data_IF_789655365168
#
_entry.id   IF_789655365168
#
_cell.length_a   1.000
_cell.length_b   1.000
_cell.length_c   1.000
_cell.angle_alpha   90.00
_cell.angle_beta   90.00
_cell.angle_gamma   90.00
#
_symmetry.space_group_name_H-M   'P 1'
#
loop_
_entity.id
_entity.type
_entity.pdbx_description
1 polymer ?
#
# COMPACT_ATOMS: atom_id res chain seq x y z
N UNK A 1 -27.22 30.44 -0.38
CA UNK A 1 -25.96 30.76 -1.40
C UNK A 1 -24.98 30.04 -0.25
N UNK A 2 -24.03 29.22 -0.69
CA UNK A 2 -22.44 28.35 0.00
C UNK A 2 -22.24 27.30 -0.42
N UNK A 3 -23.23 26.48 -1.52
CA UNK A 3 -22.34 25.65 -1.77
C UNK A 3 -21.11 25.95 -2.75
N UNK A 4 -20.21 25.30 -2.22
CA UNK A 4 -18.89 25.61 -4.01
C UNK A 4 -19.02 24.57 -4.86
N UNK A 5 -19.41 25.36 -6.59
CA UNK A 5 -19.52 24.22 -7.19
C UNK A 5 -18.38 23.41 -7.05
N UNK A 6 -18.34 21.81 -7.15
CA UNK A 6 -17.71 21.05 -7.68
C UNK A 6 -17.25 20.46 -8.73
N UNK A 7 -18.84 19.99 -9.61
CA UNK A 7 -18.86 18.97 -10.48
C UNK A 7 -17.90 20.30 -11.71
N UNK A 8 -17.72 19.19 -12.81
CA UNK A 8 -16.63 20.17 -13.55
C UNK A 8 -15.75 20.54 -13.21
N UNK A 9 -14.71 21.08 -12.25
CA UNK A 9 -14.17 22.19 -11.84
C UNK A 9 -12.67 20.90 -11.95
N UNK A 10 -12.50 20.13 -12.13
CA UNK A 10 -11.33 18.64 -12.31
C UNK A 10 -11.77 18.09 -14.04
N UNK A 11 -10.67 17.50 -13.82
CA UNK A 11 -10.61 16.48 -15.60
C UNK A 11 -12.15 15.70 -15.44
N UNK A 12 -12.59 15.34 -14.66
CA UNK A 12 -13.75 13.98 -14.68
C UNK A 12 -14.43 13.38 -13.07
N UNK A 13 -15.43 13.30 -13.08
CA UNK A 13 -16.05 13.06 -12.08
C UNK A 13 -15.53 12.39 -11.02
N UNK A 14 -14.46 11.69 -11.10
CA UNK A 14 -13.70 10.89 -10.19
C UNK A 14 -12.75 12.14 -10.09
N UNK A 15 -12.15 12.81 -10.58
CA UNK A 15 -11.15 13.78 -9.47
C UNK A 15 -12.07 14.96 -9.29
N UNK A 16 -13.31 15.29 -9.22
CA UNK A 16 -14.13 16.09 -8.95
C UNK A 16 -14.78 15.60 -7.63
N UNK A 17 -15.33 14.13 -7.25
CA UNK A 17 -14.98 13.64 -5.79
C UNK A 17 -13.92 13.86 -4.93
N UNK A 18 -12.59 13.42 -5.32
CA UNK A 18 -11.47 13.78 -5.09
C UNK A 18 -11.42 15.09 -4.64
N UNK A 19 -12.05 16.18 -5.10
CA UNK A 19 -11.77 17.78 -4.93
C UNK A 19 -12.92 18.09 -3.99
N UNK A 20 -13.94 17.35 -3.63
CA UNK A 20 -14.89 17.71 -2.56
C UNK A 20 -14.46 16.89 -1.32
N UNK A 21 -13.71 15.91 -1.30
CA UNK A 21 -13.42 15.45 -0.40
C UNK A 21 -12.03 16.26 0.44
N UNK A 22 -11.90 16.53 -0.44
CA UNK A 22 -10.51 17.67 -0.06
C UNK A 22 -10.89 18.53 0.57
N UNK A 23 -12.20 19.40 0.11
CA UNK A 23 -12.83 20.50 0.50
C UNK A 23 -13.66 20.31 1.75
N UNK A 24 -14.13 19.36 2.14
CA UNK A 24 -14.96 18.59 3.17
C UNK A 24 -13.90 18.64 3.95
N UNK A 25 -11.96 18.31 3.90
CA UNK A 25 -11.64 17.83 4.91
C UNK A 25 -10.89 19.47 5.34
N UNK A 26 -10.50 20.13 4.68
CA UNK A 26 -10.57 21.49 4.84
C UNK A 26 -11.52 22.41 5.50
N UNK A 27 -13.22 21.93 5.45
CA UNK A 27 -13.98 22.20 6.14
C UNK A 27 -13.58 21.68 7.58
N UNK A 28 -13.69 20.93 7.87
CA UNK A 28 -13.22 20.05 8.99
C UNK A 28 -12.23 20.62 10.53
N UNK A 29 -11.07 20.55 9.50
CA UNK A 29 -9.68 21.50 9.91
C UNK A 29 -10.00 22.81 9.77
N UNK A 30 -10.64 23.51 9.51
CA UNK A 30 -11.08 25.18 9.69
C UNK A 30 -12.12 25.12 11.02
N UNK A 31 -13.05 24.32 10.82
CA UNK A 31 -13.76 24.41 12.53
C UNK A 31 -13.13 23.76 13.35
N UNK A 32 -11.97 22.69 13.32
CA UNK A 32 -11.17 22.69 14.63
C UNK A 32 -10.15 23.63 15.20
N UNK A 33 -9.57 24.70 14.29
CA UNK A 33 -9.48 26.04 13.77
C UNK A 33 -10.00 26.69 15.19
N UNK A 34 -11.24 26.86 14.40
CA UNK A 34 -11.90 28.46 15.22
C UNK A 34 -12.52 27.87 16.56
N UNK A 35 -12.57 26.45 16.74
CA UNK A 35 -12.40 25.83 18.01
C UNK A 35 -11.63 26.00 19.21
N UNK A 36 -10.15 26.65 18.59
CA UNK A 36 -8.92 25.92 19.41
C UNK A 36 -8.40 24.67 19.50
N UNK A 37 -9.17 23.55 18.98
CA UNK A 37 -9.00 22.22 19.69
C UNK A 37 -7.35 21.59 18.30
N UNK A 38 -7.76 22.36 17.15
CA UNK A 38 -6.68 21.61 16.06
C UNK A 38 -5.63 21.59 16.75
N UNK A 39 -4.75 21.77 17.39
CA UNK A 39 -2.81 21.26 17.86
C UNK A 39 -3.58 20.46 18.79
N UNK A 40 -4.69 20.11 19.48
CA UNK A 40 -4.69 18.76 20.52
C UNK A 40 -5.22 18.07 19.61
N UNK A 41 -5.78 18.10 18.48
CA UNK A 41 -6.47 16.58 17.58
C UNK A 41 -5.36 16.21 16.72
N UNK A 42 -5.23 14.78 16.86
CA UNK A 42 -5.04 13.80 16.12
C UNK A 42 -5.98 13.38 14.98
N UNK A 43 -4.97 14.19 13.39
CA UNK A 43 -6.13 13.57 12.09
C UNK A 43 -4.84 12.08 12.04
N UNK A 44 -6.33 11.34 10.85
CA UNK A 44 -4.98 10.72 10.01
C UNK A 44 -5.81 10.44 8.93
N UNK A 45 -5.32 10.59 7.75
CA UNK A 45 -5.96 10.62 6.80
C UNK A 45 -5.34 8.94 5.96
N UNK A 46 -5.58 8.23 5.03
CA UNK A 46 -5.61 7.58 4.37
C UNK A 46 -6.72 6.66 3.66
N UNK A 47 -6.57 5.50 3.01
CA UNK A 47 -7.78 4.71 2.17
C UNK A 47 -7.65 3.47 2.25
N UNK A 48 -8.61 2.61 2.70
CA UNK A 48 -8.63 1.27 3.04
C UNK A 48 -7.72 0.31 1.77
N UNK A 49 -7.37 0.93 0.61
CA UNK A 49 -7.12 -0.03 -0.45
C UNK A 49 -6.85 0.76 -1.47
N UNK A 50 -6.05 0.66 -2.47
CA UNK A 50 -5.92 1.21 -3.63
C UNK A 50 -6.94 1.05 -4.46
N UNK A 51 -7.45 1.95 -5.80
CA UNK A 51 -8.03 2.69 -6.35
C UNK A 51 -8.78 1.66 -7.06
N UNK A 52 -10.18 1.64 -7.17
CA UNK A 52 -11.11 0.54 -7.81
C UNK A 52 -11.50 0.99 -9.46
N UNK A 53 -11.23 -0.02 -10.12
CA UNK A 53 -11.82 0.45 -11.32
C UNK A 53 -13.59 1.10 -11.29
N UNK A 54 -13.75 1.89 -11.58
CA UNK A 54 -15.50 2.36 -11.82
C UNK A 54 -16.45 1.67 -13.07
N UNK A 55 -17.63 1.41 -12.16
CA UNK A 55 -18.66 0.83 -12.67
C UNK A 55 -19.42 1.89 -13.86
N UNK A 56 -19.36 1.03 -14.91
CA UNK A 56 -19.66 1.98 -16.37
C UNK A 56 -18.75 3.23 -16.68
N UNK A 57 -18.21 3.14 -17.96
CA UNK A 57 -16.96 4.21 -18.82
C UNK A 57 -16.97 5.44 -18.78
N UNK A 58 -17.62 6.06 -17.43
CA UNK A 58 -16.92 7.18 -17.47
C UNK A 58 -16.54 7.40 -16.12
N UNK A 59 -16.44 6.79 -15.06
CA UNK A 59 -15.54 6.31 -13.68
C UNK A 59 -14.34 5.44 -14.10
N UNK A 60 -14.22 4.43 -14.73
CA UNK A 60 -12.92 3.77 -15.24
C UNK A 60 -12.29 4.15 -16.49
N UNK A 61 -12.74 5.20 -17.44
CA UNK A 61 -12.19 5.98 -18.44
C UNK A 61 -10.44 6.32 -17.73
N UNK A 62 -9.44 5.96 -18.32
CA UNK A 62 -8.42 6.13 -17.64
C UNK A 62 -8.11 7.58 -17.80
N UNK A 63 -7.94 8.11 -16.89
CA UNK A 63 -7.78 10.23 -17.22
C UNK A 63 -6.66 10.21 -18.23
N UNK A 64 -6.37 9.33 -18.46
CA UNK A 64 -5.03 9.23 -19.35
C UNK A 64 -4.77 8.31 -20.52
N UNK A 65 -4.57 8.17 -21.61
CA UNK A 65 -4.36 7.52 -22.79
C UNK A 65 -3.25 6.76 -22.85
N UNK A 66 -1.56 6.84 -22.52
CA UNK A 66 -1.09 5.71 -23.16
C UNK A 66 -0.05 6.26 -21.76
N UNK A 67 0.95 5.13 -21.23
CA UNK A 67 1.63 4.79 -20.37
C UNK A 67 3.00 5.50 -20.69
N UNK A 68 3.35 6.01 -22.27
CA UNK A 68 4.63 6.66 -22.55
C UNK A 68 4.58 7.82 -22.83
N UNK A 69 3.34 8.66 -23.10
CA UNK A 69 3.20 10.03 -22.63
C UNK A 69 2.81 10.90 -21.78
N UNK A 70 3.54 10.72 -20.78
CA UNK A 70 4.04 11.82 -19.93
C UNK A 70 2.77 12.28 -18.49
N UNK A 71 3.92 11.42 -17.61
CA UNK A 71 2.87 11.54 -15.85
C UNK A 71 2.02 11.71 -15.31
N UNK A 72 0.67 10.46 -15.81
CA UNK A 72 0.06 10.26 -15.05
C UNK A 72 -0.79 8.99 -15.41
N UNK A 73 -0.98 7.76 -15.07
CA UNK A 73 -1.85 6.44 -15.77
C UNK A 73 -2.16 5.49 -16.47
N UNK A 74 -3.21 4.88 -16.87
CA UNK A 74 -3.35 4.58 -18.32
C UNK A 74 -3.35 2.67 -18.09
N UNK A 75 -3.36 2.06 -19.46
CA UNK A 75 -3.62 0.42 -19.29
C UNK A 75 -2.14 0.13 -19.81
N UNK A 76 -1.35 -0.51 -18.58
CA UNK A 76 -0.24 -1.54 -18.89
C UNK A 76 -0.50 -2.46 -19.58
N UNK A 77 -0.03 -2.55 -20.86
CA UNK A 77 0.21 -3.84 -21.58
C UNK A 77 1.74 -4.60 -21.27
N UNK A 78 1.74 -5.48 -20.70
CA UNK A 78 2.59 -6.64 -20.68
C UNK A 78 2.42 -7.37 -21.85
N UNK A 79 3.93 -7.84 -22.19
CA UNK A 79 3.95 -8.56 -23.19
C UNK A 79 4.72 -10.04 -22.18
N UNK A 80 3.72 -11.30 -21.75
CA UNK A 80 4.63 -12.24 -21.42
C UNK A 80 5.29 -13.34 -22.27
N UNK A 81 6.00 -13.74 -22.31
CA UNK A 81 7.38 -14.83 -22.90
C UNK A 81 6.23 -15.53 -23.53
N UNK A 82 5.17 -15.99 -23.31
CA UNK A 82 4.03 -17.07 -24.17
C UNK A 82 3.60 -16.05 -25.46
N UNK A 83 3.82 -14.65 -25.77
CA UNK A 83 3.39 -14.00 -27.07
C UNK A 83 1.87 -13.51 -26.38
N UNK A 84 1.17 -14.13 -25.04
CA UNK A 84 0.11 -13.26 -24.78
C UNK A 84 0.39 -11.73 -24.24
N UNK A 85 -0.39 -10.81 -24.72
CA UNK A 85 -0.93 -9.75 -24.16
C UNK A 85 -1.48 -9.95 -23.08
N UNK A 86 -1.08 -9.32 -21.55
CA UNK A 86 -1.81 -9.47 -20.42
C UNK A 86 -1.84 -7.55 -20.44
N UNK A 87 -2.96 -7.19 -20.10
CA UNK A 87 -3.23 -6.10 -20.06
C UNK A 87 -3.20 -5.95 -18.20
N UNK A 88 -2.75 -4.80 -17.84
CA UNK A 88 -3.02 -4.71 -16.09
C UNK A 88 -3.84 -3.04 -16.19
N UNK A 89 -4.54 -3.19 -15.85
CA UNK A 89 -5.36 -1.99 -15.78
C UNK A 89 -4.67 -1.18 -14.24
N UNK A 90 -3.77 -0.06 -14.77
CA UNK A 90 -3.28 0.76 -13.33
C UNK A 90 -4.18 1.74 -12.79
N UNK A 91 -4.75 1.07 -11.76
CA UNK A 91 -5.97 2.35 -11.11
C UNK A 91 -4.90 4.07 -11.35
N UNK A 92 -5.80 4.88 -10.81
CA UNK A 92 -5.24 6.04 -10.60
C UNK A 92 -4.09 6.60 -10.11
N UNK A 93 -3.62 5.73 -9.42
CA UNK A 93 -2.97 5.84 -8.62
C UNK A 93 -1.19 5.88 -8.52
N UNK A 94 -0.83 7.11 -8.24
CA UNK A 94 0.45 7.31 -8.82
C UNK A 94 1.44 7.34 -7.84
N UNK A 95 3.20 7.30 -7.72
CA UNK A 95 4.10 7.09 -6.95
C UNK A 95 4.72 8.82 -6.94
N UNK A 96 5.38 9.47 -5.76
CA UNK A 96 5.85 11.12 -5.71
C UNK A 96 5.95 11.36 -7.09
N UNK A 97 7.08 10.74 -8.00
CA UNK A 97 7.36 11.20 -9.10
C UNK A 97 6.34 11.18 -10.35
N UNK A 98 5.21 10.52 -9.84
CA UNK A 98 4.21 11.07 -11.17
C UNK A 98 3.83 9.56 -11.72
N UNK A 99 4.86 8.25 -11.52
CA UNK A 99 5.05 7.16 -12.35
C UNK A 99 3.65 6.45 -11.89
N UNK A 100 3.00 5.67 -12.66
CA UNK A 100 1.79 4.96 -12.51
C UNK A 100 2.22 3.58 -11.81
N UNK A 101 1.06 3.21 -10.58
CA UNK A 101 1.57 1.85 -9.59
C UNK A 101 0.13 1.00 -10.25
N UNK A 102 1.26 -0.43 -10.74
CA UNK A 102 0.24 -1.31 -11.52
C UNK A 102 -1.06 -1.67 -10.82
N UNK A 103 -1.86 -1.99 -11.21
CA UNK A 103 -3.08 -2.83 -10.49
C UNK A 103 -3.87 -1.86 -9.77
N UNK A 104 -5.06 -2.13 -9.44
CA UNK A 104 -6.37 -1.88 -8.98
C UNK A 104 -6.74 -2.23 -7.60
N UNK A 105 -7.82 -1.73 -6.70
CA UNK A 105 -8.48 -2.68 -5.26
C UNK A 105 -8.24 -4.28 -5.95
N UNK A 106 -8.10 -4.76 -4.57
CA UNK A 106 -7.93 -6.14 -4.40
C UNK A 106 -6.90 -6.79 -5.36
N UNK A 107 -5.72 -6.16 -6.04
CA UNK A 107 -4.65 -6.80 -7.33
C UNK A 107 -3.70 -6.63 -6.23
N UNK A 108 -2.57 -7.58 -6.17
CA UNK A 108 -1.50 -7.70 -5.55
C UNK A 108 -0.22 -6.71 -5.96
N UNK A 109 -0.05 -6.26 -7.09
CA UNK A 109 0.42 -4.64 -7.16
C UNK A 109 0.27 -3.69 -6.25
N UNK A 110 1.28 -2.54 -6.54
CA UNK A 110 1.42 -1.91 -6.11
C UNK A 110 -0.21 -0.48 -5.75
N UNK A 111 -0.69 -0.87 -7.08
CA UNK A 111 -1.69 0.06 -7.12
C UNK A 111 -3.02 -0.31 -6.35
N UNK A 112 -3.02 -1.80 -5.70
CA UNK A 112 -4.40 -2.17 -5.23
C UNK A 112 -4.08 -2.33 -3.49
N UNK A 113 -3.07 -1.75 -3.05
CA UNK A 113 -2.88 -1.38 -1.68
C UNK A 113 -1.62 -0.71 -1.41
N UNK A 114 -1.05 -0.06 -2.00
CA UNK A 114 -0.39 1.22 -1.56
C UNK A 114 -1.54 2.73 -1.96
N UNK A 115 -1.16 3.14 -0.55
CA UNK A 115 -2.15 3.80 0.18
C UNK A 115 -2.03 5.58 0.78
N UNK A 116 -2.13 6.45 0.07
CA UNK A 116 -1.77 8.06 0.96
C UNK A 116 -1.84 7.86 2.90
N UNK A 117 -0.97 8.05 2.92
CA UNK A 117 -1.38 8.01 4.94
C UNK A 117 -0.39 9.36 5.37
N UNK A 118 -1.36 10.31 6.11
CA UNK A 118 -1.07 11.48 6.71
C UNK A 118 -1.35 11.36 8.16
N UNK A 119 -0.52 11.83 8.92
CA UNK A 119 -0.94 11.75 10.22
C UNK A 119 -0.60 13.55 10.46
N UNK A 120 -1.35 13.95 11.48
CA UNK A 120 -1.08 15.49 11.74
C UNK A 120 -1.78 15.61 13.16
N UNK A 121 -0.81 15.89 14.09
CA UNK A 121 -0.98 16.30 15.51
C UNK A 121 -0.27 17.58 16.01
N UNK A 122 -0.37 18.75 15.98
CA UNK A 122 -0.20 20.15 16.04
C UNK A 122 0.89 19.96 17.34
N UNK A 123 0.56 19.19 18.64
CA UNK A 123 1.54 19.21 19.78
C UNK A 123 2.34 18.26 19.71
N UNK A 124 2.03 17.30 19.35
CA UNK A 124 2.66 15.95 18.81
C UNK A 124 3.90 15.59 18.22
N UNK A 125 3.29 15.62 16.69
CA UNK A 125 3.94 15.47 15.56
C UNK A 125 4.77 16.49 14.58
N UNK A 126 6.19 17.12 14.93
CA UNK A 126 6.70 18.08 14.31
C UNK A 126 5.87 18.31 12.44
N UNK A 127 5.38 19.32 12.14
CA UNK A 127 5.05 19.37 10.26
C UNK A 127 6.27 19.32 9.48
N UNK A 128 5.67 18.74 8.47
CA UNK A 128 6.75 19.27 7.07
C UNK A 128 8.04 17.72 6.70
N UNK A 129 7.49 17.31 7.21
CA UNK A 129 8.40 15.86 7.46
C UNK A 129 7.91 14.62 6.14
N UNK A 130 8.51 13.98 5.95
CA UNK A 130 8.32 12.63 5.20
C UNK A 130 8.76 11.51 5.68
N UNK A 131 8.26 9.97 6.13
CA UNK A 131 8.62 9.09 6.21
C UNK A 131 8.98 8.05 4.85
N UNK A 132 10.29 8.04 4.31
CA UNK A 132 10.82 7.44 3.33
C UNK A 132 11.07 6.09 3.55
N UNK A 133 11.59 5.40 4.52
CA UNK A 133 12.43 4.73 5.30
C UNK A 133 11.77 3.81 6.05
N UNK A 134 10.36 3.92 6.26
CA UNK A 134 9.79 3.01 7.11
C UNK A 134 9.12 1.64 6.41
N UNK A 135 8.58 0.57 6.34
CA UNK A 135 7.58 -0.36 5.76
C UNK A 135 6.55 0.12 6.83
N UNK A 136 5.48 0.17 6.34
CA UNK A 136 4.22 1.11 7.29
C UNK A 136 2.61 0.35 6.72
N UNK A 137 2.17 -0.33 7.62
CA UNK A 137 1.14 -0.46 6.71
C UNK A 137 -0.11 -0.25 7.62
N UNK A 138 -1.23 -0.45 7.39
CA UNK A 138 -2.90 0.45 7.71
C UNK A 138 -3.12 -0.48 8.79
N UNK A 139 -2.61 -1.56 9.50
CA UNK A 139 -2.60 -2.17 10.64
C UNK A 139 -2.07 -1.36 11.96
N UNK A 140 -0.97 -0.63 11.68
CA UNK A 140 0.01 -0.16 12.32
C UNK A 140 -0.81 0.65 13.15
N UNK A 141 -1.55 1.69 12.37
CA UNK A 141 -2.44 2.48 13.12
C UNK A 141 -3.03 2.04 14.72
N UNK A 142 -3.35 0.69 14.64
CA UNK A 142 -3.84 0.50 15.88
C UNK A 142 -2.41 0.76 17.22
N UNK A 143 -1.55 -0.24 16.88
CA UNK A 143 -0.31 -0.31 18.25
C UNK A 143 0.31 1.24 17.99
N UNK A 144 0.20 2.01 16.55
CA UNK A 144 0.90 3.49 17.12
C UNK A 144 -0.31 4.43 17.27
N UNK A 145 -1.38 4.34 17.78
CA UNK A 145 -2.14 5.39 18.14
C UNK A 145 -2.11 5.01 19.39
N UNK A 146 -2.62 3.72 20.12
CA UNK A 146 -2.26 3.36 21.17
C UNK A 146 -1.20 3.83 22.25
N UNK A 147 -0.04 3.82 21.50
CA UNK A 147 1.20 4.54 22.07
C UNK A 147 1.03 5.77 21.79
N UNK A 148 0.56 6.52 21.06
CA UNK A 148 0.25 7.35 21.20
C UNK A 148 -0.34 8.35 22.16
N UNK A 149 -1.69 7.54 22.66
CA UNK A 149 -2.73 7.93 23.49
C UNK A 149 -2.24 7.38 24.90
N UNK A 150 -1.01 6.75 25.19
CA UNK A 150 -0.55 5.63 26.57
C UNK A 150 -1.27 4.79 27.28
N UNK A 151 -1.43 4.07 26.02
CA UNK A 151 -2.35 2.82 25.96
C UNK A 151 -1.59 1.50 25.87
N UNK A 152 -1.24 0.65 26.68
CA UNK A 152 -0.49 -0.83 26.19
C UNK A 152 -1.58 -1.55 26.15
N UNK A 153 -1.90 -1.89 25.04
CA UNK A 153 -2.86 -3.20 24.73
C UNK A 153 -2.61 -4.62 24.82
N UNK A 154 -3.51 -5.21 25.21
CA UNK A 154 -2.90 -6.69 25.59
C UNK A 154 -2.38 -7.14 24.31
N UNK A 155 -0.99 -8.38 25.05
CA UNK A 155 -0.67 -8.74 24.16
C UNK A 155 -1.11 -10.02 22.72
N UNK A 156 -2.38 -10.20 22.79
CA UNK A 156 -3.33 -10.76 21.34
C UNK A 156 -3.67 -9.63 20.71
N UNK A 157 -3.50 -8.13 20.87
CA UNK A 157 -4.60 -7.44 19.78
C UNK A 157 -3.37 -6.91 19.33
N UNK A 158 -3.69 -6.89 18.06
CA UNK A 158 -3.26 -6.54 16.65
C UNK A 158 -1.48 -7.19 16.90
N UNK A 159 -1.84 -8.36 16.80
CA UNK A 159 -0.23 -9.04 16.36
C UNK A 159 0.21 -8.65 15.32
N UNK A 160 -0.34 -8.57 14.23
CA UNK A 160 0.88 -7.74 12.88
C UNK A 160 0.61 -6.13 13.03
N UNK A 161 0.25 -5.55 13.96
CA UNK A 161 0.90 -4.34 14.32
C UNK A 161 1.77 -3.74 14.47
N UNK A 162 2.55 -2.68 14.69
CA UNK A 162 4.00 -2.12 15.05
C UNK A 162 3.46 -0.80 15.08
N UNK A 163 4.45 -0.29 16.19
CA UNK A 163 4.23 0.78 17.05
C UNK A 163 5.23 1.79 16.23
N UNK A 164 4.76 3.10 15.58
CA UNK A 164 5.98 3.62 14.66
C UNK A 164 5.82 5.24 14.82
N UNK A 165 4.65 5.39 16.15
CA UNK A 165 4.93 6.52 16.77
C UNK A 165 6.23 7.75 16.94
N UNK A 166 7.38 6.58 17.52
CA UNK A 166 8.41 7.43 17.55
C UNK A 166 8.94 8.19 15.97
N UNK A 167 9.08 7.40 15.45
CA UNK A 167 9.25 7.87 13.71
C UNK A 167 8.26 8.96 13.32
N UNK A 168 7.16 9.34 13.59
CA UNK A 168 6.21 10.59 13.65
C UNK A 168 7.16 11.42 14.29
N UNK A 169 7.28 11.25 15.73
CA UNK A 169 7.62 12.37 16.57
C UNK A 169 8.91 12.70 16.91
N UNK A 170 9.66 12.12 16.33
CA UNK A 170 11.32 12.48 16.18
C UNK A 170 11.65 12.81 14.31
N UNK A 171 11.32 13.55 14.06
CA UNK A 171 11.71 13.20 12.64
C UNK A 171 13.00 14.02 12.51
N UNK A 172 14.14 13.39 12.00
CA UNK A 172 15.34 13.71 11.66
C UNK A 172 16.27 12.82 12.87
N UNK A 173 16.16 12.49 13.09
CA UNK A 173 16.37 11.02 13.96
C UNK A 173 16.07 9.43 13.22
N UNK A 174 17.57 9.20 12.92
CA UNK A 174 17.28 7.41 12.44
C UNK A 174 16.90 6.59 12.79
N UNK A 175 15.71 5.76 12.92
CA UNK A 175 15.32 4.66 13.49
C UNK A 175 15.14 3.35 12.68
N UNK A 176 15.98 2.56 13.32
CA UNK A 176 15.72 1.15 12.88
C UNK A 176 14.62 0.83 11.82
N UNK A 177 14.39 -0.14 11.11
CA UNK A 177 13.47 -0.30 10.71
C UNK A 177 12.05 -0.76 11.80
N UNK A 178 10.75 -0.56 11.31
CA UNK A 178 9.86 -0.58 12.35
C UNK A 178 9.88 -2.43 12.31
N UNK A 179 9.85 -2.55 10.50
CA UNK A 179 9.81 -4.54 10.22
C UNK A 179 10.76 -4.37 9.58
N UNK A 180 11.19 -5.79 8.91
CA UNK A 180 12.07 -6.09 7.82
C UNK A 180 11.20 -6.66 7.03
N UNK A 181 10.06 -7.45 7.55
CA UNK A 181 8.88 -7.92 6.27
C UNK A 181 7.96 -7.60 6.42
N UNK A 182 6.81 -7.63 5.41
CA UNK A 182 5.43 -7.45 5.37
C UNK A 182 4.81 -8.33 4.35
N UNK A 183 3.63 -8.64 4.71
CA UNK A 183 3.10 -10.10 3.98
C UNK A 183 1.33 -9.23 3.44
N UNK A 184 1.15 -8.86 2.48
CA UNK A 184 -0.17 -8.41 1.93
C UNK A 184 -0.61 -9.58 1.04
N UNK A 185 -1.93 -9.74 1.43
CA UNK A 185 -2.87 -11.17 1.04
C UNK A 185 -3.88 -10.11 0.46
N UNK A 186 -3.56 -10.23 -1.22
CA UNK A 186 -4.67 -10.16 -2.11
C UNK A 186 -5.63 -10.82 -2.59
N UNK A 187 -6.98 -9.91 -2.76
CA UNK A 187 -8.28 -10.32 -3.11
C UNK A 187 -8.34 -11.02 -4.39
N UNK A 188 -7.39 -10.86 -5.56
CA UNK A 188 -7.40 -11.42 -7.34
C UNK A 188 -7.19 -12.38 -7.71
N UNK A 189 -8.59 -13.00 -7.58
CA UNK A 189 -8.50 -14.59 -7.88
C UNK A 189 -8.39 -14.09 -9.30
N UNK A 190 -7.48 -15.75 -9.89
CA UNK A 190 -7.65 -16.22 -11.39
C UNK A 190 -9.24 -16.77 -11.03
N UNK A 191 -9.26 -17.08 -12.60
CA UNK A 191 -10.85 -17.89 -12.55
C UNK A 191 -11.40 -18.78 -12.60
N UNK A 192 -10.36 -19.38 -12.21
CA UNK A 192 -10.51 -20.79 -11.37
C UNK A 192 -10.54 -20.93 -10.15
N UNK A 193 -10.45 -19.27 -9.14
CA UNK A 193 -10.28 -19.38 -7.75
C UNK A 193 -9.41 -20.51 -7.29
N UNK A 194 -8.46 -21.05 -7.86
CA UNK A 194 -7.55 -22.31 -7.14
C UNK A 194 -6.46 -22.01 -6.78
N UNK A 195 -6.21 -20.32 -6.53
CA UNK A 195 -4.86 -20.05 -5.96
C UNK A 195 -5.15 -18.36 -4.94
N UNK A 196 -4.42 -18.43 -4.64
CA UNK A 196 -4.24 -16.76 -3.88
C UNK A 196 -3.17 -16.23 -3.55
N UNK A 197 -2.44 -15.02 -4.13
CA UNK A 197 -1.07 -14.48 -3.94
C UNK A 197 -1.49 -13.74 -2.91
N UNK A 198 0.14 -13.14 -2.56
CA UNK A 198 0.64 -12.44 -1.78
C UNK A 198 1.62 -11.75 -2.18
N UNK A 199 1.44 -10.29 -1.42
CA UNK A 199 2.50 -9.19 -1.69
C UNK A 199 3.58 -10.20 -0.79
N UNK A 200 4.76 -10.12 -1.10
CA UNK A 200 5.78 -10.40 -0.14
C UNK A 200 6.96 -9.33 -0.09
N UNK A 201 6.77 -8.27 1.32
CA UNK A 201 7.95 -7.61 1.24
C UNK A 201 9.07 -7.62 2.09
N UNK A 202 10.72 -7.19 1.71
CA UNK A 202 11.48 -6.82 2.17
C UNK A 202 12.40 -5.95 2.49
N UNK A 203 12.29 -5.26 3.15
CA UNK A 203 13.49 -4.03 3.81
C UNK A 203 14.20 -4.96 3.75
N UNK A 204 15.73 -4.23 3.60
CA UNK A 204 16.84 -4.18 3.54
C UNK A 204 17.65 -3.15 4.20
N UNK A 205 18.93 -3.05 5.09
CA UNK A 205 19.31 -1.86 5.61
C UNK A 205 20.36 -1.57 4.07
N UNK A 206 20.18 -0.77 3.38
CA UNK A 206 20.70 0.07 2.31
C UNK A 206 22.18 0.68 3.05
N UNK A 207 22.84 1.02 1.85
CA UNK A 207 23.84 2.34 2.06
C UNK A 207 23.66 3.90 2.36
N UNK A 208 22.57 3.88 1.98
CA UNK A 208 21.77 5.37 2.27
C UNK A 208 20.66 5.27 2.31
N UNK A 209 19.74 4.78 1.88
CA UNK A 209 18.50 4.42 1.98
C UNK A 209 17.81 3.16 1.78
N UNK A 210 16.95 2.70 2.31
CA UNK A 210 16.78 1.27 2.32
C UNK A 210 16.49 0.20 1.15
N UNK A 211 16.72 -0.63 0.84
CA UNK A 211 16.38 -1.28 -0.24
C UNK A 211 14.96 -1.83 -0.11
N UNK A 212 14.04 -1.42 -0.82
CA UNK A 212 12.72 -2.39 -0.75
C UNK A 212 12.71 -3.45 -1.95
N UNK A 213 12.56 -4.62 -1.69
CA UNK A 213 11.71 -6.11 -2.31
C UNK A 213 10.65 -6.47 -2.30
N UNK A 214 9.82 -6.88 -3.55
CA UNK A 214 8.62 -7.16 -3.39
C UNK A 214 8.51 -8.39 -4.33
N UNK A 215 8.14 -9.18 -3.84
CA UNK A 215 8.00 -10.85 -4.35
C UNK A 215 6.59 -10.95 -4.30
N UNK A 216 5.84 -11.34 -5.65
CA UNK A 216 4.75 -12.27 -6.37
C UNK A 216 4.23 -13.37 -5.76
N UNK A 217 4.03 -13.75 -4.43
CA UNK A 217 4.02 -15.17 -3.99
C UNK A 217 2.37 -16.06 -4.39
N UNK A 218 2.22 -17.33 -4.67
CA UNK A 218 1.08 -17.87 -4.85
C UNK A 218 1.19 -18.83 -3.92
N UNK A 219 -0.33 -19.36 -3.47
CA UNK A 219 -0.41 -20.69 -2.38
C UNK A 219 -1.77 -20.99 -3.24
N UNK A 220 -1.92 -22.55 -3.71
CA UNK A 220 -3.05 -23.08 -3.24
C UNK A 220 -4.18 -23.14 -2.30
N UNK A 221 -5.45 -22.34 -3.07
CA UNK A 221 -6.48 -21.90 -2.03
C UNK A 221 -7.57 -23.12 -1.43
N UNK A 222 -7.16 -23.93 -2.25
CA UNK A 222 -8.01 -25.39 -1.74
C UNK A 222 -7.69 -26.05 -0.49
N UNK A 223 -6.32 -25.29 -0.24
CA UNK A 223 -5.55 -25.79 1.09
C UNK A 223 -5.45 -24.46 2.31
N UNK A 224 -6.08 -23.52 1.85
CA UNK A 224 -5.97 -21.96 2.89
C UNK A 224 -7.38 -22.65 3.99
N UNK A 225 -6.77 -22.36 5.27
CA UNK A 225 -7.48 -22.70 6.21
C UNK A 225 -7.71 -23.98 7.20
N UNK A 226 -8.00 -24.68 5.71
CA UNK A 226 -7.71 -26.46 6.57
C UNK A 226 -6.95 -27.31 6.17
N UNK A 227 -5.62 -26.82 5.98
CA UNK A 227 -4.71 -27.64 5.76
C UNK A 227 -3.38 -26.34 5.11
N UNK A 228 -3.49 -25.37 6.03
CA UNK A 228 -2.67 -24.75 5.65
C UNK A 228 -0.72 -24.36 5.56
N UNK A 229 -0.51 -25.73 6.72
CA UNK A 229 0.71 -25.90 6.00
C UNK A 229 1.19 -26.47 5.18
N UNK A 230 0.24 -27.54 4.15
CA UNK A 230 0.36 -27.95 3.28
C UNK A 230 0.45 -26.38 2.00
N UNK A 231 -0.54 -25.63 2.09
CA UNK A 231 -0.44 -24.77 1.10
C UNK A 231 1.15 -24.07 1.34
N UNK A 232 1.39 -23.54 2.49
CA UNK A 232 2.32 -22.59 2.75
C UNK A 232 3.74 -23.44 1.87
N UNK A 233 4.10 -25.12 2.50
CA UNK A 233 4.84 -25.70 1.72
C UNK A 233 4.96 -25.48 0.31
N UNK A 234 3.92 -25.51 -0.40
CA UNK A 234 3.65 -25.70 -1.81
C UNK A 234 3.38 -24.04 -2.30
N UNK A 235 3.98 -23.02 -1.60
CA UNK A 235 3.87 -21.72 -1.82
C UNK A 235 5.21 -21.67 -3.15
N UNK A 236 4.48 -20.84 -3.93
CA UNK A 236 5.62 -20.39 -5.04
C UNK A 236 5.92 -18.97 -5.29
N UNK A 237 7.25 -18.47 -5.34
CA UNK A 237 7.43 -16.84 -5.55
C UNK A 237 7.43 -16.71 -7.25
N UNK A 238 6.20 -16.40 -7.44
CA UNK A 238 6.62 -15.91 -9.26
C UNK A 238 6.73 -14.64 -9.85
N UNK A 239 7.26 -13.82 -8.90
CA UNK A 239 7.54 -12.39 -9.78
C UNK A 239 7.95 -11.78 -8.67
N UNK A 240 9.34 -11.10 -8.70
CA UNK A 240 10.40 -9.76 -7.74
C UNK A 240 10.50 -8.26 -8.84
N UNK A 241 10.03 -7.97 -8.06
CA UNK A 241 10.53 -6.32 -8.10
C UNK A 241 11.52 -6.05 -7.10
N UNK A 242 12.57 -5.00 -7.43
CA UNK A 242 12.94 -4.12 -6.89
C UNK A 242 12.68 -2.52 -6.94
N UNK A 243 11.41 -2.58 -5.54
CA UNK A 243 10.68 -1.24 -5.79
C UNK A 243 11.59 0.27 -5.48
N UNK A 244 12.88 0.23 -4.93
CA UNK A 244 13.34 1.37 -4.57
C UNK A 244 13.81 2.03 -5.57
N UNK A 245 14.41 1.15 -7.17
CA UNK A 245 14.66 1.12 -8.07
C UNK A 245 13.21 1.31 -9.22
N UNK A 246 12.59 0.68 -8.97
CA UNK A 246 11.18 0.14 -9.97
C UNK A 246 9.84 -0.02 -8.74
N UNK A 247 9.56 1.59 -8.96
CA UNK A 247 7.97 1.49 -8.10
C UNK A 247 7.27 1.12 -8.53
N UNK A 248 6.98 0.96 -10.13
CA UNK A 248 6.08 0.35 -11.34
C UNK A 248 5.80 -1.18 -11.47
N UNK A 249 6.80 -1.43 -10.82
CA UNK A 249 6.53 -3.09 -10.85
C UNK A 249 7.17 -3.81 -12.30
N UNK A 250 7.72 -2.52 -13.37
CA UNK A 250 8.12 -2.73 -14.68
C UNK A 250 8.93 -3.55 -15.35
N UNK A 251 9.57 -4.34 -14.28
CA UNK A 251 11.13 -5.29 -14.46
C UNK A 251 10.84 -6.47 -13.26
N UNK A 252 10.19 -7.62 -13.99
CA UNK A 252 10.15 -8.87 -13.38
C UNK A 252 11.46 -9.22 -13.46
N UNK A 253 12.34 -9.42 -12.18
CA UNK A 253 13.88 -10.26 -12.03
C UNK A 253 13.23 -11.87 -12.14
N UNK A 254 12.83 -12.16 -12.68
CA UNK A 254 12.58 -14.04 -11.75
C UNK A 254 13.93 -15.01 -12.27
N UNK A 255 14.87 -14.64 -12.43
CA UNK A 255 15.73 -15.71 -13.01
C UNK A 255 16.55 -15.59 -11.74
N UNK A 256 16.48 -14.62 -10.46
CA UNK A 256 17.34 -14.37 -8.98
C UNK A 256 17.18 -15.21 -8.12
N UNK A 257 18.59 -15.50 -8.01
CA UNK A 257 18.52 -16.46 -6.25
C UNK A 257 17.78 -15.30 -4.96
N UNK A 258 17.69 -14.04 -5.09
CA UNK A 258 16.70 -13.04 -4.17
C UNK A 258 14.86 -13.73 -4.40
N UNK A 259 14.48 -14.01 -5.37
CA UNK A 259 13.18 -14.79 -5.62
C UNK A 259 13.29 -15.71 -4.45
N UNK A 260 14.04 -16.73 -4.59
CA UNK A 260 13.98 -17.74 -3.55
C UNK A 260 14.15 -17.98 -2.45
N UNK A 261 15.22 -16.93 -2.32
CA UNK A 261 15.40 -15.99 -1.12
C UNK A 261 14.16 -15.75 -0.42
N UNK A 262 13.51 -15.00 -1.16
CA UNK A 262 11.79 -14.32 -0.96
C UNK A 262 10.71 -15.30 -0.47
N UNK A 263 10.77 -16.68 -1.34
CA UNK A 263 10.16 -17.55 -1.34
C UNK A 263 10.34 -18.01 0.32
N UNK A 264 11.66 -18.41 0.42
CA UNK A 264 12.20 -19.22 1.70
C UNK A 264 11.53 -18.25 3.17
N UNK A 265 11.79 -16.70 3.00
CA UNK A 265 11.52 -15.87 3.91
C UNK A 265 9.76 -16.12 4.22
N UNK A 266 8.99 -15.67 3.27
CA UNK A 266 7.42 -16.33 3.18
C UNK A 266 7.56 -17.44 4.37
N UNK A 267 7.96 -18.15 3.53
CA UNK A 267 7.85 -20.04 4.31
C UNK A 267 8.00 -19.84 5.92
N UNK A 268 9.11 -19.31 6.00
CA UNK A 268 9.46 -19.22 7.40
C UNK A 268 8.66 -18.38 8.46
N UNK A 269 8.54 -17.03 7.62
CA UNK A 269 7.77 -16.01 9.02
C UNK A 269 6.61 -16.61 9.01
N UNK A 270 5.73 -16.79 7.98
CA UNK A 270 4.39 -17.40 7.90
C UNK A 270 4.20 -18.58 8.87
N UNK A 271 5.28 -19.31 9.09
CA UNK A 271 5.12 -20.68 9.84
C UNK A 271 5.32 -20.12 11.60
N UNK A 272 6.48 -19.17 11.65
CA UNK A 272 6.42 -18.82 12.59
C UNK A 272 5.39 -17.96 13.36
N UNK A 273 4.37 -16.60 12.26
CA UNK A 273 3.58 -15.65 13.36
C UNK A 273 2.43 -16.90 13.36
N UNK A 274 2.56 -18.23 12.96
CA UNK A 274 0.88 -18.91 13.46
C UNK A 274 1.53 -20.63 14.55
N UNK A 275 2.90 -20.04 14.66
CA UNK A 275 3.30 -20.95 16.27
C UNK A 275 3.60 -20.03 17.72
N UNK A 276 3.56 -18.88 17.17
CA UNK A 276 3.56 -17.67 18.34
C UNK A 276 1.80 -17.82 19.01
N UNK A 277 0.98 -17.53 18.00
CA UNK A 277 -0.50 -17.92 18.29
C UNK A 277 -0.89 -19.15 19.08
#
# INVERSE_FOLDING_TARGET
>A
EGALPVKGQTVNIRTDMMYEGNLALGLFVEKLQEKGILKNTLIIFSSDNGAAEGINQEWSKSVYETPREGKFGGNRTETGNNRKKAVHINAQGVTKNGYPLRGQKGYVYEGGHRVPLIFRWGNGIPSGHVVEDQLISLHDIFRTVASIVGISPDSESGLDSYDFSEVLRQPGISHDPVREYLFIQSNEQNIERTTIRWAAYHQEKGNMDPDLWKAIIQIPRTLYGKDFPDALERAKALELYYLSGDPTESNNLTNSVKLKEMEMIFKRELKRERTAQ
#
